data_IF_484158061830
#
_entry.id   IF_484158061830
#
_cell.length_a   1.000
_cell.length_b   1.000
_cell.length_c   1.000
_cell.angle_alpha   90.00
_cell.angle_beta   90.00
_cell.angle_gamma   90.00
#
_symmetry.space_group_name_H-M   'P 1'
#
loop_
_entity.id
_entity.type
_entity.pdbx_description
1 polymer ?
#
# COMPACT_ATOMS: atom_id res chain seq x y z
N UNK A 1 5.11 4.63 7.95
CA UNK A 1 4.28 3.87 7.72
C UNK A 1 4.49 3.50 6.28
N UNK A 2 4.72 2.26 5.58
CA UNK A 2 5.24 2.04 4.58
C UNK A 2 4.05 1.62 3.38
N UNK A 3 3.83 2.82 1.79
CA UNK A 3 2.65 2.42 1.44
C UNK A 3 3.58 1.97 -0.14
N UNK A 4 3.27 0.91 -0.97
CA UNK A 4 3.64 0.68 -2.31
C UNK A 4 2.38 1.56 -3.13
N UNK A 5 2.83 2.22 -4.26
CA UNK A 5 1.85 2.70 -5.14
C UNK A 5 2.43 2.18 -6.17
N UNK A 6 1.97 2.18 -7.54
CA UNK A 6 1.82 1.95 -9.06
C UNK A 6 2.52 3.11 -9.85
N UNK A 7 3.21 3.01 -10.70
CA UNK A 7 4.21 3.66 -11.13
C UNK A 7 3.52 4.94 -11.80
N UNK A 8 1.89 4.62 -12.42
CA UNK A 8 0.78 5.25 -13.18
C UNK A 8 0.42 6.37 -12.39
N UNK A 9 0.61 6.25 -10.89
CA UNK A 9 -0.52 7.06 -10.13
C UNK A 9 0.84 8.32 -9.43
N UNK A 10 1.60 9.20 -10.48
CA UNK A 10 2.65 10.09 -9.95
C UNK A 10 2.43 11.25 -9.12
N UNK A 11 0.97 11.77 -9.61
CA UNK A 11 -0.13 12.96 -8.68
C UNK A 11 0.03 12.34 -7.28
N UNK A 12 -0.67 11.23 -7.13
CA UNK A 12 -0.62 10.46 -5.86
C UNK A 12 0.46 10.65 -4.97
N UNK A 13 1.63 9.76 -5.89
CA UNK A 13 2.37 9.63 -5.02
C UNK A 13 3.34 10.69 -4.61
N UNK A 14 3.43 11.79 -5.68
CA UNK A 14 4.01 12.75 -5.09
C UNK A 14 3.12 14.13 -4.11
N UNK A 15 2.11 13.89 -3.77
CA UNK A 15 1.29 14.35 -3.19
C UNK A 15 1.22 13.21 -1.42
N UNK A 16 1.11 12.36 -1.84
CA UNK A 16 1.71 11.60 -0.53
C UNK A 16 2.73 11.35 0.19
N UNK A 17 4.33 12.06 -0.51
CA UNK A 17 5.28 12.32 -0.35
C UNK A 17 5.61 13.29 0.27
N UNK A 18 4.49 14.35 -0.47
CA UNK A 18 5.17 15.96 0.64
C UNK A 18 4.10 16.02 1.97
N UNK A 19 3.48 14.89 2.05
CA UNK A 19 2.66 15.06 3.47
C UNK A 19 3.50 14.74 4.48
N UNK A 20 4.49 14.15 4.28
CA UNK A 20 5.53 13.66 4.86
C UNK A 20 5.22 12.59 6.24
N UNK A 21 4.02 12.02 5.73
CA UNK A 21 3.39 11.07 7.07
C UNK A 21 3.96 9.71 6.42
N UNK A 22 4.44 9.46 5.16
CA UNK A 22 4.36 7.81 4.33
C UNK A 22 5.68 7.95 4.18
N UNK A 23 6.38 6.56 4.43
CA UNK A 23 7.05 6.36 3.21
C UNK A 23 7.02 5.65 1.77
N UNK A 24 7.05 5.89 0.68
CA UNK A 24 6.31 5.36 -0.30
C UNK A 24 7.61 4.70 -1.60
N UNK A 25 7.40 3.61 -1.71
CA UNK A 25 7.86 2.95 -2.71
C UNK A 25 6.58 2.54 -4.11
N UNK A 26 7.79 2.75 -5.17
CA UNK A 26 7.32 2.16 -6.28
C UNK A 26 6.75 0.56 -6.61
N UNK A 27 6.16 0.01 -6.82
CA UNK A 27 5.48 -1.32 -7.12
C UNK A 27 6.87 -2.09 -7.59
N UNK A 28 7.19 -3.04 -6.69
CA UNK A 28 8.49 -3.64 -7.15
C UNK A 28 9.58 -3.44 -6.49
N UNK A 29 9.96 -2.34 -6.67
CA UNK A 29 11.13 -1.60 -5.55
C UNK A 29 11.31 -1.40 -4.09
N UNK A 30 10.68 -2.16 -3.80
CA UNK A 30 10.47 -2.60 -2.35
C UNK A 30 9.81 -3.89 -2.23
N UNK A 31 10.84 -4.83 -1.17
CA UNK A 31 11.12 -6.03 -0.77
C UNK A 31 10.55 -6.51 0.81
N UNK A 32 10.27 -5.28 1.53
CA UNK A 32 10.07 -5.56 3.26
C UNK A 32 8.24 -5.84 3.28
N UNK A 33 7.75 -5.79 4.61
CA UNK A 33 6.20 -5.77 4.69
C UNK A 33 5.62 -4.37 4.00
N UNK A 34 4.64 -4.29 3.54
CA UNK A 34 4.14 -2.78 3.29
C UNK A 34 2.86 -2.64 4.22
N UNK A 35 2.25 -1.45 4.27
CA UNK A 35 1.11 -1.38 5.16
C UNK A 35 0.25 -0.85 4.43
N UNK A 36 0.17 -0.13 3.09
CA UNK A 36 -0.81 -0.75 1.90
C UNK A 36 -0.46 -0.48 0.72
N UNK A 37 -0.86 -0.74 -0.19
CA UNK A 37 -0.96 -0.92 -1.54
C UNK A 37 -2.15 -0.22 -2.36
N UNK A 38 -1.35 1.13 -3.41
CA UNK A 38 -2.26 2.19 -4.41
C UNK A 38 -2.08 1.80 -5.30
N UNK A 39 -3.66 0.96 -6.22
CA UNK A 39 -3.68 0.47 -7.63
C UNK A 39 -4.89 1.71 -8.38
N UNK A 40 -4.23 1.16 -9.42
CA UNK A 40 -5.89 1.75 -10.80
C UNK A 40 -5.50 0.40 -11.61
N UNK A 41 -7.21 0.32 -11.87
CA UNK A 41 -7.50 -0.76 -13.14
C UNK A 41 -6.59 -1.07 -13.78
N UNK A 42 -5.85 -1.85 -14.28
CA UNK A 42 -5.26 -2.60 -15.04
C UNK A 42 -4.46 -3.86 -15.05
N UNK A 43 -4.42 -4.14 -13.94
CA UNK A 43 -3.61 -5.33 -13.12
C UNK A 43 -4.65 -6.68 -13.17
N UNK A 44 -4.66 -7.80 -13.61
CA UNK A 44 -5.03 -8.94 -13.40
C UNK A 44 -5.18 -9.20 -12.29
N UNK A 45 -6.44 -9.82 -11.58
CA UNK A 45 -6.49 -10.29 -9.94
C UNK A 45 -5.73 -11.45 -9.87
N UNK A 46 -4.52 -12.29 -10.85
CA UNK A 46 -3.27 -13.08 -10.29
C UNK A 46 -2.05 -12.15 -9.61
N UNK A 47 -2.30 -10.83 -10.13
CA UNK A 47 -0.82 -10.48 -9.63
C UNK A 47 -1.06 -10.36 -7.61
N UNK A 48 -2.32 -10.50 -7.75
CA UNK A 48 -3.12 -9.75 -6.15
C UNK A 48 -2.84 -11.24 -5.61
N UNK A 49 -3.29 -12.33 -5.65
CA UNK A 49 -2.72 -13.34 -5.51
C UNK A 49 -1.48 -13.76 -5.02
N UNK A 50 -0.61 -13.67 -6.16
CA UNK A 50 0.74 -13.62 -5.96
C UNK A 50 1.24 -12.26 -4.65
N UNK A 51 0.70 -11.49 -5.15
CA UNK A 51 1.09 -10.56 -3.74
C UNK A 51 1.18 -10.80 -2.22
N UNK A 52 -0.41 -11.32 -2.24
CA UNK A 52 -1.41 -12.15 -1.15
C UNK A 52 0.08 -13.09 -0.50
N UNK A 53 0.38 -13.84 -1.36
CA UNK A 53 1.07 -15.17 -0.70
C UNK A 53 2.53 -14.59 -0.40
N UNK A 54 2.94 -14.11 -1.26
CA UNK A 54 4.44 -13.61 -0.76
C UNK A 54 4.28 -12.49 0.37
N UNK A 55 3.45 -11.79 0.81
CA UNK A 55 3.04 -11.92 2.63
C UNK A 55 3.02 -12.75 3.36
N UNK A 56 2.22 -13.83 3.19
CA UNK A 56 1.76 -14.97 3.81
C UNK A 56 3.11 -15.49 4.24
N UNK A 57 4.40 -15.62 3.37
CA UNK A 57 5.53 -16.44 2.95
C UNK A 57 6.36 -15.87 3.75
N UNK A 58 6.62 -14.04 3.39
CA UNK A 58 7.57 -13.46 4.67
C UNK A 58 7.08 -13.34 5.69
N UNK A 59 5.94 -13.38 6.11
CA UNK A 59 5.79 -13.51 7.72
C UNK A 59 5.35 -14.84 8.79
N UNK A 60 5.20 -16.17 7.70
CA UNK A 60 6.22 -17.57 7.85
C UNK A 60 7.35 -17.34 8.22
N UNK A 61 8.14 -16.92 7.07
CA UNK A 61 9.33 -17.14 7.40
C UNK A 61 10.55 -16.08 8.42
N UNK A 62 9.58 -15.40 9.03
CA UNK A 62 10.48 -13.99 9.92
C UNK A 62 9.83 -14.34 11.21
N UNK A 63 8.92 -14.90 11.22
CA UNK A 63 8.10 -14.88 13.13
C UNK A 63 7.38 -13.28 12.61
N UNK A 64 7.18 -12.67 11.86
CA UNK A 64 6.78 -11.14 11.79
C UNK A 64 5.02 -11.64 12.15
N UNK A 65 4.46 -11.08 13.28
CA UNK A 65 3.13 -11.34 13.39
C UNK A 65 2.36 -10.52 12.23
N UNK A 66 1.42 -12.09 11.75
CA UNK A 66 0.56 -11.55 10.30
C UNK A 66 -0.52 -10.88 10.30
N UNK A 67 -0.60 -10.27 11.86
CA UNK A 67 -2.05 -9.26 12.14
C UNK A 67 -2.15 -7.92 11.19
N UNK A 68 -1.17 -7.98 10.59
CA UNK A 68 -0.96 -6.93 9.61
C UNK A 68 -1.87 -7.47 8.55
N UNK A 69 -2.94 -7.47 7.85
CA UNK A 69 -3.95 -7.21 6.78
C UNK A 69 -3.09 -5.83 6.03
N UNK A 70 -2.50 -6.28 4.66
CA UNK A 70 -2.18 -4.56 3.97
C UNK A 70 -3.56 -3.96 3.33
N UNK A 71 -3.76 -2.94 3.69
CA UNK A 71 -4.85 -1.98 3.11
C UNK A 71 -4.71 -2.20 1.19
N UNK A 72 -5.47 -2.52 0.71
CA UNK A 72 -5.87 -2.11 -1.09
C UNK A 72 -6.22 -0.49 -1.46
N UNK A 73 -5.98 -0.01 -1.53
CA UNK A 73 -6.87 1.23 -2.49
C UNK A 73 -7.12 0.84 -3.99
N UNK A 74 -8.26 0.82 -4.57
CA UNK A 74 -8.42 1.61 -5.88
C UNK A 74 -8.21 3.43 -6.25
N UNK A 75 -7.10 3.48 -6.76
CA UNK A 75 -7.13 5.21 -7.04
C UNK A 75 -7.85 5.59 -7.99
N UNK A 76 -8.49 4.84 -8.93
CA UNK A 76 -9.36 5.15 -10.05
C UNK A 76 -10.51 6.07 -9.55
N UNK A 77 -10.85 7.05 -10.49
CA UNK A 77 -11.47 8.08 -9.85
C UNK A 77 -11.59 8.70 -8.66
N UNK A 78 -10.18 8.70 -8.03
CA UNK A 78 -10.08 9.23 -6.66
C UNK A 78 -9.05 10.27 -6.54
N UNK A 79 -9.25 11.20 -6.12
CA UNK A 79 -7.97 12.41 -5.46
C UNK A 79 -6.86 12.14 -5.08
N UNK A 80 -5.47 12.69 -4.58
CA UNK A 80 -4.64 12.49 -3.78
C UNK A 80 -5.20 12.77 -2.50
N UNK A 81 -6.28 13.79 -2.02
CA UNK A 81 -6.66 14.08 -1.30
C UNK A 81 -7.84 12.91 -0.16
N UNK A 82 -8.33 12.13 -1.13
CA UNK A 82 -9.22 11.63 -0.94
C UNK A 82 -8.60 10.13 -0.30
N UNK A 83 -7.42 9.66 -1.50
CA UNK A 83 -6.10 8.63 -0.83
C UNK A 83 -5.72 9.40 0.45
N UNK A 84 -4.86 10.11 0.85
CA UNK A 84 -5.04 10.41 2.17
C UNK A 84 -5.79 10.24 3.36
N UNK A 85 -7.15 10.53 2.96
CA UNK A 85 -8.13 10.25 3.81
C UNK A 85 -8.26 9.06 4.21
N UNK A 86 -8.39 8.09 3.72
CA UNK A 86 -8.44 6.46 3.47
C UNK A 86 -7.16 5.74 4.43
N UNK A 87 -6.14 6.41 4.21
CA UNK A 87 -4.72 5.73 4.63
C UNK A 87 -5.01 6.71 5.94
N UNK A 88 -5.30 7.50 6.05
CA UNK A 88 -4.85 8.26 7.57
C UNK A 88 -6.35 7.70 8.65
N UNK A 89 -7.65 7.34 7.78
CA UNK A 89 -8.46 6.57 8.53
C UNK A 89 -8.35 5.17 9.36
N UNK A 90 -7.98 4.30 8.47
CA UNK A 90 -7.96 3.21 8.50
C UNK A 90 -6.74 2.25 8.83
N UNK A 91 -5.96 3.05 8.88
CA UNK A 91 -4.42 3.28 9.22
C UNK A 91 -3.86 3.72 10.47
N UNK A 92 -3.90 5.20 10.23
CA UNK A 92 -3.33 5.91 11.59
C UNK A 92 -4.83 5.53 12.72
N UNK A 93 -5.76 5.49 12.75
CA UNK A 93 -6.96 5.46 13.82
C UNK A 93 -6.75 3.93 14.39
N UNK A 94 -6.61 3.12 13.50
CA UNK A 94 -6.12 1.62 14.70
C UNK A 94 -4.72 1.81 15.26
N UNK A 95 -4.05 2.81 15.59
CA UNK A 95 -2.78 2.62 15.82
C UNK A 95 -2.35 3.62 17.50
N UNK A 96 -3.36 4.42 17.38
CA UNK A 96 -3.89 5.09 18.90
C UNK A 96 -5.34 4.70 19.61
#
# INVERSE_FOLDING_TARGET
>A
MIVSIENSLYYVRQYLENTGKYEIYDKGNYTGPIHAYIYEEDEPISEFDAMQNNLINLAQQKHVDIRHGVLMINAKNKTPKEIDLILSERLYRNIY
#
